data_IF_493791246766
#
_entry.id   IF_493791246766
#
_cell.length_a   1.000
_cell.length_b   1.000
_cell.length_c   1.000
_cell.angle_alpha   90.00
_cell.angle_beta   90.00
_cell.angle_gamma   90.00
#
_symmetry.space_group_name_H-M   'P 1'
#
loop_
_entity.id
_entity.type
_entity.pdbx_description
1 polymer ?
#
# COMPACT_ATOMS: atom_id res chain seq x y z
N UNK A 1 -18.21 -12.17 -23.33
CA UNK A 1 -17.83 -11.49 -24.28
C UNK A 1 -16.56 -10.86 -24.24
N UNK A 2 -15.99 -11.07 -25.25
CA UNK A 2 -14.65 -11.05 -25.56
C UNK A 2 -14.25 -9.55 -25.43
N UNK A 3 -13.69 -9.42 -24.38
CA UNK A 3 -13.13 -7.48 -24.27
C UNK A 3 -11.82 -7.34 -25.24
N UNK A 4 -12.24 -6.26 -26.41
CA UNK A 4 -10.84 -5.95 -27.18
C UNK A 4 -10.02 -5.74 -26.24
N UNK A 5 -9.19 -5.47 -26.24
CA UNK A 5 -7.76 -4.88 -25.11
C UNK A 5 -7.80 -3.61 -25.21
N UNK A 6 -8.47 -2.93 -26.20
CA UNK A 6 -8.59 -1.50 -26.19
C UNK A 6 -9.55 -0.85 -25.19
N UNK A 7 -10.67 -1.81 -24.65
CA UNK A 7 -11.71 -1.54 -24.04
C UNK A 7 -11.35 -1.80 -22.38
N UNK A 8 -10.63 -3.10 -22.16
CA UNK A 8 -10.15 -2.99 -21.29
C UNK A 8 -8.75 -2.24 -20.57
N UNK A 9 -8.14 -1.95 -21.32
CA UNK A 9 -7.17 -0.52 -21.23
C UNK A 9 -8.06 0.98 -21.12
N UNK A 10 -9.09 0.99 -21.42
CA UNK A 10 -10.22 1.98 -20.98
C UNK A 10 -10.84 1.93 -20.00
N UNK A 11 -11.26 0.36 -19.22
CA UNK A 11 -11.83 0.84 -17.85
C UNK A 11 -10.88 0.35 -16.98
N UNK A 12 -9.82 -0.21 -17.41
CA UNK A 12 -8.85 0.92 -16.53
C UNK A 12 -7.82 1.83 -16.13
N UNK A 13 -7.74 2.30 -17.09
CA UNK A 13 -7.47 3.79 -17.18
C UNK A 13 -8.48 4.80 -16.01
N UNK A 14 -10.16 4.51 -16.74
CA UNK A 14 -10.99 5.14 -15.54
C UNK A 14 -10.86 4.73 -14.32
N UNK A 15 -10.86 3.49 -14.39
CA UNK A 15 -10.59 3.02 -12.79
C UNK A 15 -9.91 3.81 -11.77
N UNK A 16 -8.13 3.72 -12.21
CA UNK A 16 -7.11 4.58 -12.09
C UNK A 16 -8.08 6.01 -11.56
N UNK A 17 -8.41 6.65 -12.71
CA UNK A 17 -8.53 7.96 -12.40
C UNK A 17 -9.82 8.04 -10.88
N UNK A 18 -10.79 7.49 -11.68
CA UNK A 18 -11.78 7.46 -10.59
C UNK A 18 -11.43 7.03 -9.29
N UNK A 19 -10.56 6.24 -9.17
CA UNK A 19 -9.96 6.13 -7.27
C UNK A 19 -8.90 6.98 -6.84
N UNK A 20 -8.43 7.68 -8.15
CA UNK A 20 -7.53 8.39 -7.61
C UNK A 20 -8.18 9.57 -7.36
N UNK A 21 -8.97 10.29 -7.78
CA UNK A 21 -9.57 11.46 -7.20
C UNK A 21 -10.53 11.34 -6.19
N UNK A 22 -11.28 10.41 -6.47
CA UNK A 22 -12.05 9.90 -4.95
C UNK A 22 -10.69 9.72 -3.64
N UNK A 23 -9.55 9.38 -3.74
CA UNK A 23 -8.48 9.63 -2.88
C UNK A 23 -7.90 10.93 -2.62
N UNK A 24 -8.12 11.89 -3.89
CA UNK A 24 -7.48 13.04 -3.59
C UNK A 24 -8.70 13.40 -2.93
N UNK A 25 -10.16 13.26 -3.08
CA UNK A 25 -11.04 14.30 -2.36
C UNK A 25 -11.09 14.11 -0.84
N UNK A 26 -10.75 12.88 -0.52
CA UNK A 26 -11.03 12.37 0.96
C UNK A 26 -9.68 12.51 1.50
N UNK A 27 -8.48 13.12 0.80
CA UNK A 27 -7.43 13.21 1.65
C UNK A 27 -7.63 14.54 1.95
N UNK A 28 -8.13 15.66 1.27
CA UNK A 28 -8.50 16.84 1.16
C UNK A 28 -9.42 17.19 2.65
N UNK A 29 -10.45 16.45 2.66
CA UNK A 29 -11.50 16.34 3.70
C UNK A 29 -10.99 16.09 4.67
N UNK A 30 -10.06 15.12 5.01
CA UNK A 30 -9.45 14.57 6.54
C UNK A 30 -8.34 15.52 6.28
N UNK A 31 -8.12 16.84 5.77
CA UNK A 31 -6.89 17.86 6.45
C UNK A 31 -5.75 17.50 5.78
N UNK A 32 -5.96 16.53 4.99
CA UNK A 32 -4.38 15.84 4.64
C UNK A 32 -3.85 15.02 5.40
N UNK A 33 -2.94 15.43 6.31
CA UNK A 33 -2.51 14.71 7.54
C UNK A 33 -3.13 13.52 8.52
N UNK A 34 -4.78 13.89 7.89
CA UNK A 34 -5.49 12.51 8.79
C UNK A 34 -6.31 12.12 7.65
N UNK A 35 -6.70 12.93 6.53
CA UNK A 35 -7.21 12.07 5.24
C UNK A 35 -6.29 11.31 4.08
N UNK A 36 -5.09 11.36 4.12
CA UNK A 36 -4.42 10.13 3.46
C UNK A 36 -4.81 8.54 4.02
N UNK A 37 -4.48 8.35 5.30
CA UNK A 37 -3.94 7.40 6.22
C UNK A 37 -5.04 6.51 5.29
N UNK A 38 -6.71 6.93 5.87
CA UNK A 38 -7.75 6.20 5.40
C UNK A 38 -8.20 6.40 4.27
N UNK A 39 -7.88 7.40 3.56
CA UNK A 39 -7.92 7.13 1.61
C UNK A 39 -7.12 6.57 0.99
N UNK A 40 -6.33 5.95 1.26
CA UNK A 40 -5.14 5.36 1.17
C UNK A 40 -5.81 3.47 1.68
N UNK A 41 -6.68 3.43 2.56
CA UNK A 41 -6.91 2.21 2.58
C UNK A 41 -8.00 1.86 2.54
N UNK A 42 -9.52 2.70 1.98
CA UNK A 42 -10.41 2.80 1.58
C UNK A 42 -9.94 2.14 -0.39
N UNK A 43 -8.84 3.27 -0.75
CA UNK A 43 -8.66 2.92 -2.40
C UNK A 43 -8.06 1.63 -2.28
N UNK A 44 -7.16 1.02 -1.48
CA UNK A 44 -6.97 -0.51 -1.48
C UNK A 44 -8.21 -1.52 -1.44
N UNK A 45 -9.04 -1.31 -0.11
CA UNK A 45 -10.20 -2.02 -0.07
C UNK A 45 -10.98 -1.86 -1.43
N UNK A 46 -10.98 -0.92 -2.25
CA UNK A 46 -11.89 -0.96 -4.03
C UNK A 46 -10.99 -1.96 -5.17
N UNK A 47 -9.40 -2.06 -4.46
CA UNK A 47 -8.73 -2.36 -5.94
C UNK A 47 -8.71 -4.20 -5.12
N UNK A 48 -8.92 -3.94 -3.73
CA UNK A 48 -9.47 -5.90 -3.32
C UNK A 48 -10.34 -6.51 -3.46
N UNK A 49 -11.49 -5.78 -3.58
CA UNK A 49 -13.07 -6.11 -3.59
C UNK A 49 -13.15 -6.31 -5.14
N UNK A 50 -13.08 -5.32 -6.08
CA UNK A 50 -14.11 -4.77 -6.86
C UNK A 50 -12.61 -4.60 -8.25
N UNK A 51 -11.52 -4.86 -8.19
CA UNK A 51 -10.87 -5.36 -9.32
C UNK A 51 -10.94 -3.92 -9.99
N UNK A 52 -11.16 -4.43 -11.26
CA UNK A 52 -11.57 -3.77 -12.37
C UNK A 52 -13.14 -2.99 -12.51
N UNK A 53 -13.54 -3.35 -11.92
CA UNK A 53 -15.13 -2.94 -11.97
C UNK A 53 -15.56 -1.19 -11.50
N UNK A 54 -14.88 -0.48 -12.31
CA UNK A 54 -15.21 1.17 -12.13
C UNK A 54 -16.56 1.64 -12.03
N UNK A 55 -17.85 0.49 -12.18
CA UNK A 55 -19.34 0.56 -12.12
C UNK A 55 -19.65 0.83 -10.31
N UNK A 56 -19.28 -0.33 -9.72
CA UNK A 56 -19.02 -0.52 -8.12
C UNK A 56 -18.76 0.87 -7.46
N UNK A 57 -17.46 1.41 -8.06
CA UNK A 57 -16.83 2.29 -7.11
C UNK A 57 -18.17 3.65 -7.15
N UNK A 58 -18.30 3.69 -5.70
CA UNK A 58 -19.76 4.74 -5.77
C UNK A 58 -19.16 5.88 -4.40
N UNK A 59 -19.47 6.95 -4.81
CA UNK A 59 -18.64 8.10 -3.70
C UNK A 59 -19.75 8.07 -2.27
N UNK A 60 -20.79 7.34 -2.24
CA UNK A 60 -21.15 6.88 -0.55
C UNK A 60 -20.33 5.54 -0.12
N UNK A 61 -20.59 4.38 -1.27
CA UNK A 61 -19.74 3.49 -0.61
C UNK A 61 -18.15 4.17 -0.04
N UNK A 62 -17.43 4.50 -0.68
CA UNK A 62 -15.53 5.09 -0.56
C UNK A 62 -16.13 6.11 0.91
N UNK A 63 -17.19 6.71 0.82
CA UNK A 63 -17.12 7.74 2.26
C UNK A 63 -17.32 6.66 3.42
N UNK A 64 -18.24 5.71 3.33
CA UNK A 64 -18.75 4.85 4.12
C UNK A 64 -17.41 3.86 4.72
N UNK A 65 -16.55 3.53 3.63
CA UNK A 65 -15.13 2.76 3.59
C UNK A 65 -14.39 3.70 4.54
N UNK A 66 -14.35 5.18 3.69
CA UNK A 66 -13.26 5.50 4.21
C UNK A 66 -13.63 6.21 5.87
N UNK A 67 -14.80 6.42 6.43
CA UNK A 67 -15.10 6.30 8.12
C UNK A 67 -15.00 5.77 8.72
N UNK A 68 -15.30 4.74 7.91
CA UNK A 68 -14.62 2.78 8.87
C UNK A 68 -13.44 3.12 9.49
N UNK A 69 -12.61 2.93 8.38
CA UNK A 69 -10.91 3.13 9.07
C UNK A 69 -10.51 4.28 8.93
N UNK A 70 -11.23 5.38 9.25
CA UNK A 70 -10.64 6.91 9.95
C UNK A 70 -10.05 6.74 11.06
N UNK A 71 -10.03 6.11 12.38
CA UNK A 71 -9.22 5.85 13.18
C UNK A 71 -8.12 5.12 13.02
N UNK A 72 -8.08 3.62 12.72
CA UNK A 72 -7.57 3.27 12.83
C UNK A 72 -6.40 3.09 11.51
N UNK A 73 -6.52 3.37 10.40
CA UNK A 73 -5.63 3.99 9.29
C UNK A 73 -5.11 5.01 9.50
N UNK A 74 -5.66 5.60 10.31
CA UNK A 74 -4.48 7.00 10.85
C UNK A 74 -3.44 6.78 12.14
N UNK A 75 -4.31 5.76 12.73
CA UNK A 75 -3.09 5.15 13.39
C UNK A 75 -1.51 4.94 12.92
N UNK A 76 -1.89 4.18 11.89
CA UNK A 76 -0.81 3.50 11.24
C UNK A 76 -0.41 4.39 10.24
N UNK A 77 -1.17 5.20 9.17
CA UNK A 77 -0.35 5.84 8.74
C UNK A 77 0.31 7.27 9.78
N UNK A 78 0.24 7.81 10.88
CA UNK A 78 0.91 8.41 11.62
C UNK A 78 1.88 7.91 12.24
N UNK A 79 1.97 6.59 12.63
CA UNK A 79 2.92 5.53 13.08
C UNK A 79 4.08 5.54 12.10
N UNK A 80 3.72 5.08 11.00
CA UNK A 80 4.58 5.16 9.67
C UNK A 80 5.28 6.70 9.32
N UNK A 81 4.25 7.28 9.41
CA UNK A 81 4.78 9.13 8.83
C UNK A 81 6.02 9.45 10.01
N UNK A 82 6.00 8.91 11.62
CA UNK A 82 6.78 9.57 12.44
C UNK A 82 8.03 8.78 12.37
N UNK A 83 7.66 7.21 11.83
CA UNK A 83 8.74 6.30 12.10
C UNK A 83 9.74 6.57 11.05
N UNK A 84 9.17 6.98 9.96
CA UNK A 84 10.10 7.30 8.88
C UNK A 84 10.62 8.62 8.72
N UNK A 85 10.33 9.15 9.01
CA UNK A 85 10.58 10.76 9.84
C UNK A 85 11.77 10.25 10.56
N UNK A 86 11.21 9.65 11.85
CA UNK A 86 12.65 9.64 12.54
C UNK A 86 13.60 8.97 11.32
N UNK A 87 14.26 7.90 10.88
CA UNK A 87 14.75 7.56 10.04
C UNK A 87 15.41 8.58 8.87
N UNK A 88 14.32 9.79 8.25
CA UNK A 88 15.52 10.30 7.30
C UNK A 88 15.99 11.27 8.58
N UNK A 89 15.57 11.58 9.68
CA UNK A 89 16.64 12.85 10.51
C UNK A 89 17.38 12.26 10.64
N UNK A 90 17.64 10.81 11.47
CA UNK A 90 18.89 9.76 11.34
C UNK A 90 19.46 10.14 10.00
N UNK A 91 19.33 9.55 8.82
CA UNK A 91 20.19 10.17 7.46
C UNK A 91 20.32 11.13 7.78
N UNK A 92 20.07 12.48 8.00
CA UNK A 92 20.30 13.92 8.30
C UNK A 92 21.38 14.14 8.84
N UNK A 93 20.84 13.64 9.95
CA UNK A 93 22.40 13.35 11.12
C UNK A 93 23.72 12.86 10.67
N UNK A 94 23.62 11.81 10.00
CA UNK A 94 24.37 10.52 9.21
C UNK A 94 25.08 11.54 8.60
N UNK A 95 24.60 12.30 7.69
CA UNK A 95 25.78 13.11 6.58
C UNK A 95 27.12 13.92 7.38
N UNK A 96 26.45 14.04 8.48
CA UNK A 96 27.49 15.04 9.16
C UNK A 96 28.76 14.27 9.57
N UNK A 97 28.65 12.84 9.76
CA UNK A 97 30.21 12.09 9.92
C UNK A 97 30.86 12.07 8.74
N UNK A 98 31.96 12.03 8.81
CA UNK A 98 33.18 12.06 8.04
C UNK A 98 33.40 10.58 7.13
N UNK A 99 34.22 10.07 5.94
CA UNK A 99 34.53 9.09 6.01
C UNK A 99 33.63 7.78 5.68
N UNK A 100 34.34 7.04 5.75
CA UNK A 100 33.95 5.40 5.57
C UNK A 100 32.35 4.89 6.49
N UNK A 101 32.33 5.75 7.37
CA UNK A 101 31.28 5.40 8.17
C UNK A 101 30.16 6.24 8.02
N UNK A 102 30.11 7.22 7.46
CA UNK A 102 29.31 8.01 6.61
C UNK A 102 28.61 7.25 5.72
N UNK A 103 29.07 6.74 4.87
CA UNK A 103 28.60 5.75 3.74
C UNK A 103 27.51 4.32 3.88
N UNK A 104 28.03 3.79 5.31
CA UNK A 104 27.70 2.51 5.86
C UNK A 104 26.66 2.60 6.94
N UNK A 105 26.36 4.37 7.21
CA UNK A 105 25.33 4.56 8.58
C UNK A 105 24.71 4.78 6.83
N UNK A 106 24.23 5.51 6.24
CA UNK A 106 23.46 6.66 5.69
C UNK A 106 22.65 5.43 4.46
N UNK A 107 23.54 4.22 4.28
CA UNK A 107 23.22 2.98 3.36
C UNK A 107 22.18 1.95 4.09
N UNK A 108 22.60 2.09 5.33
CA UNK A 108 21.69 0.78 6.53
C UNK A 108 20.43 1.71 6.35
N UNK A 109 20.35 2.98 6.72
CA UNK A 109 19.34 3.54 7.02
C UNK A 109 18.38 4.00 5.57
N UNK A 110 18.97 4.20 4.48
CA UNK A 110 17.96 4.58 3.30
C UNK A 110 17.48 2.81 3.56
N UNK A 111 18.33 1.92 3.31
CA UNK A 111 17.70 0.16 3.17
C UNK A 111 16.81 -0.20 4.35
N UNK A 112 16.62 0.60 5.19
CA UNK A 112 15.62 0.45 6.44
C UNK A 112 14.25 1.71 6.27
N UNK A 113 14.78 2.37 5.26
CA UNK A 113 13.26 3.86 4.83
C UNK A 113 12.57 2.74 3.80
N UNK A 114 13.42 1.72 2.58
CA UNK A 114 12.72 1.59 2.06
C UNK A 114 11.74 0.09 2.14
N UNK A 115 12.19 -0.47 2.91
CA UNK A 115 11.31 -1.75 4.23
C UNK A 115 10.59 -1.02 4.46
N UNK A 116 10.65 0.29 5.64
CA UNK A 116 9.37 0.87 6.46
C UNK A 116 8.19 1.21 5.14
N UNK A 117 8.25 1.91 3.83
CA UNK A 117 7.69 1.94 2.55
C UNK A 117 6.76 0.38 2.35
N UNK A 118 7.86 -0.60 2.21
CA UNK A 118 7.35 -1.55 1.76
C UNK A 118 6.39 -1.95 2.96
N UNK A 119 6.83 -2.50 4.50
CA UNK A 119 6.31 -2.71 5.37
C UNK A 119 4.74 -2.04 5.70
N UNK A 120 4.70 -0.61 4.95
CA UNK A 120 3.30 -0.05 4.90
C UNK A 120 2.32 -0.50 3.91
N UNK A 121 2.79 -0.54 2.95
CA UNK A 121 2.07 -1.58 1.56
C UNK A 121 1.53 -2.76 2.00
N UNK A 122 2.26 -3.45 2.53
CA UNK A 122 1.64 -4.76 3.21
C UNK A 122 0.75 -4.60 4.33
N UNK A 123 0.92 -3.71 5.23
CA UNK A 123 -0.26 -3.27 6.54
C UNK A 123 -1.46 -3.27 5.74
N UNK A 124 -1.89 -2.27 4.96
CA UNK A 124 -2.49 -1.78 3.67
C UNK A 124 -3.57 -3.49 3.03
N UNK A 125 -2.80 -3.78 2.58
CA UNK A 125 -3.21 -4.70 1.71
C UNK A 125 -3.77 -5.73 2.75
N UNK A 126 -3.16 -6.05 4.07
CA UNK A 126 -3.51 -7.28 4.73
C UNK A 126 -4.88 -6.62 5.62
N UNK A 127 -4.60 -5.14 6.18
CA UNK A 127 -5.77 -4.71 6.71
C UNK A 127 -7.04 -5.10 5.88
N UNK A 128 -6.91 -4.71 4.84
CA UNK A 128 -8.56 -4.84 3.66
C UNK A 128 -8.60 -6.66 3.15
N UNK A 129 -7.81 -7.36 3.82
CA UNK A 129 -8.09 -9.35 3.70
C UNK A 129 -8.43 -9.97 4.80
N UNK A 130 -8.02 -9.30 5.47
CA UNK A 130 -7.77 -10.05 7.32
C UNK A 130 -8.62 -9.67 8.08
N UNK A 131 -9.56 -9.71 9.31
CA UNK A 131 -10.17 -9.05 10.40
C UNK A 131 -9.28 -9.55 11.48
N UNK A 132 -7.72 -9.35 11.68
CA UNK A 132 -7.11 -9.73 12.61
C UNK A 132 -6.50 -8.64 13.54
N UNK A 133 -5.41 -9.09 14.75
CA UNK A 133 -5.46 -7.70 15.21
C UNK A 133 -4.52 -6.78 15.00
N UNK A 134 -4.07 -6.00 15.17
CA UNK A 134 -2.98 -4.81 14.87
C UNK A 134 -1.36 -5.19 14.92
N UNK A 135 -1.09 -5.76 16.27
CA UNK A 135 -0.06 -6.67 16.11
C UNK A 135 -0.02 -7.80 14.95
N UNK A 136 -0.80 -8.58 14.95
CA UNK A 136 -0.77 -9.65 14.43
C UNK A 136 -1.02 -8.87 12.71
N UNK A 137 -1.25 -8.19 12.73
CA UNK A 137 -1.03 -7.69 10.96
C UNK A 137 -0.04 -7.35 10.94
N UNK A 138 0.90 -6.55 12.34
CA UNK A 138 2.37 -6.03 11.99
C UNK A 138 3.22 -7.08 11.64
N UNK A 139 3.44 -8.55 12.44
CA UNK A 139 4.11 -9.26 12.52
C UNK A 139 3.94 -10.07 10.79
N UNK A 140 2.52 -9.93 10.86
CA UNK A 140 2.49 -10.96 9.09
C UNK A 140 2.90 -9.95 8.18
N UNK A 141 2.78 -8.36 7.98
CA UNK A 141 3.22 -7.52 7.30
C UNK A 141 4.86 -7.77 6.98
N UNK A 142 5.38 -7.94 8.05
CA UNK A 142 6.90 -7.80 8.35
C UNK A 142 7.08 -9.07 7.87
N UNK A 143 6.75 -10.33 7.79
CA UNK A 143 7.27 -11.89 7.63
C UNK A 143 7.25 -11.50 5.97
N UNK A 144 6.40 -10.88 5.44
CA UNK A 144 5.77 -10.94 4.03
C UNK A 144 6.88 -10.62 2.99
N UNK A 145 7.46 -8.96 3.64
CA UNK A 145 8.62 -8.66 3.17
C UNK A 145 9.84 -9.42 2.39
N UNK A 146 9.97 -10.56 3.36
CA UNK A 146 10.77 -11.56 3.27
C UNK A 146 10.10 -12.50 3.11
N UNK A 147 9.06 -13.03 2.70
CA UNK A 147 8.51 -14.54 2.14
C UNK A 147 8.88 -14.57 0.76
N UNK A 148 8.87 -13.89 0.09
CA UNK A 148 9.70 -13.63 -1.42
C UNK A 148 10.64 -12.03 -2.11
N UNK A 149 11.90 -12.95 -2.01
CA UNK A 149 13.31 -11.72 -2.34
C UNK A 149 12.46 -11.06 -3.35
N UNK A 150 11.83 -12.04 -4.58
CA UNK A 150 11.31 -11.39 -5.91
C UNK A 150 10.67 -10.31 -5.96
N UNK A 151 9.79 -10.58 -5.38
CA UNK A 151 8.37 -9.68 -5.18
C UNK A 151 8.23 -8.46 -4.44
N UNK A 152 9.69 -8.62 -3.38
CA UNK A 152 10.11 -7.39 -2.94
C UNK A 152 10.31 -6.38 -3.69
N UNK A 153 11.26 -6.92 -4.27
CA UNK A 153 11.93 -6.06 -5.46
C UNK A 153 11.28 -5.60 -6.59
N UNK A 154 10.36 -6.27 -7.24
CA UNK A 154 9.08 -6.09 -7.82
C UNK A 154 7.94 -4.74 -7.36
N UNK A 155 7.90 -4.95 -6.22
CA UNK A 155 6.98 -3.82 -5.58
C UNK A 155 8.35 -2.86 -5.57
N UNK A 156 9.66 -2.54 -5.12
CA UNK A 156 10.20 -1.58 -4.81
C UNK A 156 10.57 -0.72 -6.51
N UNK A 157 11.08 -1.65 -7.37
CA UNK A 157 11.12 -1.17 -8.80
C UNK A 157 9.76 -0.58 -9.31
N UNK A 158 8.77 -1.29 -9.07
CA UNK A 158 7.13 -0.58 -10.16
C UNK A 158 7.19 0.78 -8.98
N UNK A 159 7.45 0.68 -7.42
CA UNK A 159 6.99 2.07 -7.11
C UNK A 159 7.89 2.85 -7.50
N UNK A 160 8.99 2.79 -7.64
CA UNK A 160 10.17 3.56 -8.48
C UNK A 160 9.62 4.21 -9.65
N UNK A 161 9.12 3.17 -10.47
CA UNK A 161 9.00 3.10 -11.88
C UNK A 161 7.85 4.71 -11.93
N UNK A 162 6.89 3.97 -11.04
CA UNK A 162 5.58 4.96 -10.98
C UNK A 162 5.96 6.55 -10.31
N UNK A 163 6.83 6.27 -9.43
CA UNK A 163 7.17 7.99 -9.01
C UNK A 163 7.84 8.88 -10.40
N UNK A 164 9.03 7.90 -10.90
CA UNK A 164 9.61 8.48 -11.86
C UNK A 164 8.53 8.98 -12.97
N UNK A 165 7.87 8.51 -13.52
CA UNK A 165 7.25 8.65 -14.42
C UNK A 165 5.77 10.06 -14.23
N UNK A 166 5.47 9.81 -12.79
CA UNK A 166 4.75 10.96 -11.72
C UNK A 166 5.76 12.03 -12.08
N UNK A 167 7.07 11.87 -11.86
CA UNK A 167 7.54 13.06 -11.84
C UNK A 167 8.07 14.15 -13.33
N UNK A 168 8.12 13.52 -14.48
CA UNK A 168 8.09 13.50 -15.91
C UNK A 168 6.63 14.20 -16.17
N UNK A 169 5.38 13.60 -15.74
CA UNK A 169 3.99 14.17 -16.29
C UNK A 169 3.65 14.15 -14.71
N UNK A 170 3.69 15.84 -13.98
CA UNK A 170 3.24 16.09 -12.53
C UNK A 170 1.12 15.74 -12.42
N UNK A 171 0.60 15.93 -13.71
CA UNK A 171 -0.86 15.75 -13.89
C UNK A 171 -0.86 14.47 -13.44
N UNK A 172 -0.30 13.69 -13.55
CA UNK A 172 -0.14 12.27 -13.37
C UNK A 172 -0.85 11.91 -11.80
N UNK A 173 0.08 12.73 -10.90
CA UNK A 173 -0.24 12.85 -9.51
C UNK A 173 -1.87 13.28 -9.13
N UNK A 174 -2.24 13.64 -9.79
CA UNK A 174 -3.90 14.43 -9.44
C UNK A 174 -4.89 13.19 -10.32
N UNK A 175 -4.05 12.47 -11.16
CA UNK A 175 -5.30 11.49 -11.76
C UNK A 175 -4.66 10.31 -11.88
N UNK A 176 -3.75 9.90 -11.56
CA UNK A 176 -3.44 8.12 -11.09
C UNK A 176 -2.62 7.76 -10.52
N UNK A 177 -1.56 8.62 -10.04
CA UNK A 177 -0.03 8.28 -9.24
C UNK A 177 -0.38 7.15 -7.76
N UNK A 178 -1.26 7.48 -6.96
CA UNK A 178 -1.60 6.55 -5.92
C UNK A 178 -2.43 5.51 -6.47
N UNK A 179 -3.44 5.39 -7.21
CA UNK A 179 -4.05 4.13 -7.35
C UNK A 179 -3.40 3.52 -8.60
N UNK A 180 -2.45 3.74 -9.31
CA UNK A 180 -1.35 2.63 -9.87
C UNK A 180 -0.19 2.36 -8.92
N UNK A 181 0.10 2.93 -8.22
CA UNK A 181 1.12 2.33 -6.53
C UNK A 181 -0.20 1.10 -6.17
N UNK A 182 -0.97 1.63 -5.70
CA UNK A 182 -2.01 0.55 -5.28
C UNK A 182 -2.02 -1.27 -5.77
N UNK A 183 -2.62 -0.53 -7.52
CA UNK A 183 -3.14 -1.73 -7.99
C UNK A 183 -1.92 -2.36 -8.43
N UNK A 184 -0.30 -1.56 -8.52
CA UNK A 184 0.53 -2.53 -8.54
C UNK A 184 0.95 -3.65 -7.79
N UNK A 185 1.23 -2.83 -6.71
CA UNK A 185 1.43 -3.48 -4.94
C UNK A 185 0.28 -4.92 -5.07
N UNK A 186 -1.08 -4.57 -4.70
CA UNK A 186 -1.80 -5.41 -4.95
C UNK A 186 -2.07 -6.69 -6.26
N UNK A 187 -1.25 -6.71 -7.28
CA UNK A 187 -1.24 -7.43 -8.17
C UNK A 187 0.22 -8.15 -8.04
N UNK A 188 1.22 -7.81 -7.65
CA UNK A 188 2.26 -8.00 -7.35
C UNK A 188 2.71 -9.17 -6.21
N UNK A 189 1.60 -8.68 -5.20
CA UNK A 189 1.85 -9.42 -4.24
C UNK A 189 0.73 -10.37 -3.78
N UNK A 190 -0.18 -10.18 -4.99
CA UNK A 190 -1.42 -11.66 -4.46
C UNK A 190 -0.86 -12.68 -4.84
N UNK A 191 -0.16 -13.42 -5.24
CA UNK A 191 0.36 -14.64 -5.24
C UNK A 191 1.42 -15.25 -3.32
N UNK A 192 1.76 -14.18 -3.00
CA UNK A 192 2.61 -13.98 -1.81
C UNK A 192 1.07 -14.10 -0.62
N UNK A 193 -0.34 -13.52 -0.90
CA UNK A 193 -1.29 -13.50 -0.28
C UNK A 193 -2.02 -14.79 -0.55
N UNK A 194 -2.52 -15.01 -1.65
CA UNK A 194 -3.10 -16.67 -1.56
C UNK A 194 -2.16 -17.43 -0.89
N UNK A 195 -0.71 -18.06 -1.12
CA UNK A 195 -0.09 -18.42 -0.30
C UNK A 195 -0.21 -18.82 1.15
N UNK A 196 -0.09 -17.00 1.88
CA UNK A 196 -1.02 -17.08 3.10
C UNK A 196 -2.37 -17.47 3.54
N UNK A 197 -3.08 -16.93 2.56
CA UNK A 197 -4.87 -17.47 2.87
C UNK A 197 -4.93 -19.52 2.80
N UNK A 198 -4.24 -20.08 2.46
CA UNK A 198 -4.11 -21.19 2.28
C UNK A 198 -3.78 -21.70 3.10
N UNK A 199 -2.32 -21.58 3.98
CA UNK A 199 -1.76 -21.36 5.55
C UNK A 199 -3.10 -21.38 6.50
N UNK A 200 -3.32 -20.11 6.58
CA UNK A 200 -4.63 -19.93 7.07
C UNK A 200 -5.33 -20.67 7.40
N UNK A 201 -6.17 -20.78 6.28
CA UNK A 201 -7.25 -22.28 6.17
C UNK A 201 -6.63 -23.36 6.52
N UNK A 202 -5.60 -24.01 6.70
CA UNK A 202 -5.01 -25.53 6.74
C UNK A 202 -5.02 -25.78 8.22
N UNK A 203 -4.27 -24.36 8.82
CA UNK A 203 -4.77 -23.80 10.18
C UNK A 203 -5.32 -24.51 11.25
N UNK A 204 -6.56 -23.74 10.44
CA UNK A 204 -8.15 -23.81 11.03
C UNK A 204 -8.70 -24.97 10.88
N UNK A 205 -8.35 -25.71 9.67
CA UNK A 205 -8.94 -27.12 9.49
C UNK A 205 -8.21 -28.11 10.57
N UNK A 206 -7.02 -27.90 10.85
CA UNK A 206 -6.24 -28.55 11.64
C UNK A 206 -6.99 -28.41 13.36
N UNK A 207 -7.09 -27.38 13.57
CA UNK A 207 -7.64 -26.44 15.01
C UNK A 207 -9.05 -27.76 15.12
N UNK A 208 -9.77 -27.12 14.02
CA UNK A 208 -10.98 -28.21 14.09
C UNK A 208 -11.01 -29.70 14.20
N UNK A 209 -9.82 -30.73 14.02
CA UNK A 209 -9.57 -31.72 14.06
C UNK A 209 -8.93 -32.38 15.38
N UNK A 210 -8.39 -31.32 16.00
CA UNK A 210 -8.10 -31.19 17.80
C UNK A 210 -9.18 -31.10 18.59
N UNK A 211 -10.06 -30.88 18.12
CA UNK A 211 -11.25 -31.01 19.49
C UNK A 211 -12.07 -31.71 18.92
#
# INVERSE_FOLDING_TARGET
MESTGIQRLFYLSWTVIKLNLLFVLFSLAGGIIFGVGPALQMMTDFILEEGMNYQAITVKRAFESWKAHFKRSNCYFLLFLFTLGFVFYNIYLAVQFTGIMWLIITFILFFVSLILVIFYIYMLLYEGSYFISTIDLMKLSFISIFLNLGVFFKVLFGVISIVALTWKMKGLLLFASFALIMMWCAYVTRKNRQFIDGKLEQNEANLQKTV
#
